data_IF_952596327258
#
_entry.id   IF_952596327258
#
_cell.length_a   1.000
_cell.length_b   1.000
_cell.length_c   1.000
_cell.angle_alpha   90.00
_cell.angle_beta   90.00
_cell.angle_gamma   90.00
#
_symmetry.space_group_name_H-M   'P 1'
#
loop_
_entity.id
_entity.type
_entity.pdbx_description
1 polymer ?
#
# COMPACT_ATOMS: atom_id res chain seq x y z
N UNK A 1 -15.11 14.63 -3.25
CA UNK A 1 -13.42 14.32 -4.58
C UNK A 1 -13.73 14.80 -6.01
N UNK A 2 -14.60 16.75 -5.33
CA UNK A 2 -14.14 17.43 -6.18
C UNK A 2 -13.06 18.29 -6.28
N UNK A 3 -11.98 18.08 -5.20
CA UNK A 3 -10.79 18.91 -5.05
C UNK A 3 -9.50 18.16 -5.55
N UNK A 4 -9.85 16.89 -6.16
CA UNK A 4 -8.53 16.25 -6.97
C UNK A 4 -8.64 16.65 -8.62
N UNK A 5 -7.41 16.49 -9.59
CA UNK A 5 -7.79 16.75 -10.90
C UNK A 5 -8.82 15.45 -11.27
N UNK A 6 -9.66 16.06 -12.14
CA UNK A 6 -10.89 14.84 -12.72
C UNK A 6 -9.63 13.66 -13.31
N UNK A 7 -8.53 13.25 -14.03
CA UNK A 7 -7.79 12.77 -14.56
C UNK A 7 -7.41 11.96 -13.56
N UNK A 8 -7.34 12.08 -12.53
CA UNK A 8 -6.25 11.61 -11.00
C UNK A 8 -7.00 10.30 -11.00
N UNK A 9 -6.48 8.83 -10.97
CA UNK A 9 -7.06 7.64 -10.19
C UNK A 9 -7.67 7.59 -9.04
N UNK A 10 -8.56 6.82 -9.29
CA UNK A 10 -8.85 6.69 -7.49
C UNK A 10 -8.39 6.30 -6.52
N UNK A 11 -7.05 5.65 -6.75
CA UNK A 11 -6.18 5.84 -5.52
C UNK A 11 -5.98 7.35 -5.17
N UNK A 12 -5.50 8.09 -6.57
CA UNK A 12 -4.88 9.87 -5.34
C UNK A 12 -6.11 10.70 -5.12
N UNK A 13 -6.96 9.98 -5.78
CA UNK A 13 -8.28 11.09 -5.51
C UNK A 13 -8.55 10.64 -4.04
N UNK A 14 -8.39 9.59 -3.53
CA UNK A 14 -9.16 8.88 -2.55
C UNK A 14 -7.74 9.46 -1.15
N UNK A 15 -6.70 9.29 -1.92
CA UNK A 15 -5.36 9.91 -1.08
C UNK A 15 -5.42 11.20 -0.73
N UNK A 16 -5.67 12.12 -1.59
CA UNK A 16 -6.22 13.06 -1.41
C UNK A 16 -7.09 13.74 -0.19
N UNK A 17 -8.40 13.15 -0.41
CA UNK A 17 -9.62 13.16 -0.01
C UNK A 17 -8.98 13.09 1.59
N UNK A 18 -8.40 12.02 1.57
CA UNK A 18 -7.96 11.51 3.27
C UNK A 18 -6.98 12.30 4.17
N UNK A 19 -6.15 13.01 3.37
CA UNK A 19 -4.85 13.68 3.54
C UNK A 19 -5.89 15.00 4.22
N UNK A 20 -6.65 15.26 3.66
CA UNK A 20 -7.09 17.00 3.64
C UNK A 20 -7.96 16.31 4.91
N UNK A 21 -9.05 15.34 4.66
CA UNK A 21 -9.95 15.03 6.20
C UNK A 21 -8.54 15.16 7.45
N UNK A 22 -7.71 14.53 7.38
CA UNK A 22 -6.83 14.41 8.82
C UNK A 22 -6.03 15.74 8.89
N UNK A 23 -5.72 16.56 7.78
CA UNK A 23 -5.44 18.03 8.49
C UNK A 23 -6.90 18.75 8.93
N UNK A 24 -7.82 18.57 8.72
CA UNK A 24 -9.01 19.15 8.98
C UNK A 24 -9.68 18.91 10.86
N UNK A 25 -9.12 17.77 10.98
CA UNK A 25 -8.74 17.06 12.45
C UNK A 25 -8.29 17.25 13.13
N UNK A 26 -6.55 18.10 12.40
CA UNK A 26 -6.02 18.77 13.49
C UNK A 26 -4.15 17.92 12.84
N UNK A 27 -4.29 17.49 12.30
CA UNK A 27 -2.92 16.87 12.05
C UNK A 27 -2.14 17.52 11.22
N UNK A 28 -0.86 18.35 11.80
CA UNK A 28 -0.18 19.13 11.11
C UNK A 28 1.40 18.05 10.64
N UNK A 29 1.56 17.31 10.91
CA UNK A 29 2.78 16.38 9.86
C UNK A 29 2.04 15.14 9.00
N UNK A 30 1.86 15.05 7.97
CA UNK A 30 1.54 13.83 6.76
C UNK A 30 2.83 12.98 6.89
N UNK A 31 3.14 11.81 7.07
CA UNK A 31 3.92 10.77 6.32
C UNK A 31 3.51 10.60 4.67
N UNK A 32 4.37 11.17 3.78
CA UNK A 32 4.02 11.10 2.14
C UNK A 32 5.26 10.57 1.38
N UNK A 33 5.53 9.46 1.56
CA UNK A 33 6.73 8.90 1.00
C UNK A 33 7.15 9.08 -0.45
N UNK A 34 8.05 9.43 -0.88
CA UNK A 34 8.42 9.51 -2.64
C UNK A 34 8.55 7.78 -3.26
N UNK A 35 7.89 7.15 -3.69
CA UNK A 35 7.90 6.03 -3.92
C UNK A 35 8.46 5.67 -5.41
N UNK A 36 9.55 5.44 -5.52
CA UNK A 36 10.26 5.59 -6.96
C UNK A 36 10.22 4.05 -7.43
N UNK A 37 10.64 3.39 -6.86
CA UNK A 37 10.51 1.39 -6.75
C UNK A 37 10.72 0.86 -5.58
N UNK A 38 9.84 -0.22 -5.58
CA UNK A 38 10.04 -1.39 -4.48
C UNK A 38 10.60 -2.34 -5.16
N UNK A 39 10.93 -2.90 -6.34
CA UNK A 39 11.39 -4.21 -6.57
C UNK A 39 13.23 -3.33 -7.87
N UNK A 40 13.56 -4.40 -8.25
CA UNK A 40 14.76 -4.27 -9.01
C UNK A 40 14.70 -4.28 -10.44
N UNK A 41 14.99 -3.19 -11.46
CA UNK A 41 14.77 -2.33 -12.47
C UNK A 41 13.04 -2.54 -12.85
N UNK A 42 12.80 -1.86 -11.88
CA UNK A 42 11.06 -1.65 -11.78
C UNK A 42 11.19 0.07 -11.30
N UNK A 43 9.82 0.52 -12.01
CA UNK A 43 9.26 2.22 -12.02
C UNK A 43 7.85 1.91 -11.31
N UNK A 44 7.32 2.50 -10.12
CA UNK A 44 5.95 2.51 -9.16
C UNK A 44 5.19 3.45 -10.62
N UNK A 45 4.14 3.93 -10.62
CA UNK A 45 3.50 4.07 -11.32
C UNK A 45 3.81 5.87 -11.23
N UNK A 46 3.75 6.66 -11.68
CA UNK A 46 4.06 8.29 -11.73
C UNK A 46 3.49 8.93 -10.79
N UNK A 47 2.28 8.67 -10.70
CA UNK A 47 1.72 9.44 -9.85
C UNK A 47 2.36 9.04 -8.27
N UNK A 48 3.10 7.61 -7.70
CA UNK A 48 3.82 7.81 -6.55
C UNK A 48 5.20 8.26 -7.05
N UNK A 49 5.55 8.27 -7.90
CA UNK A 49 7.09 8.98 -8.27
C UNK A 49 6.43 10.76 -7.80
N UNK A 50 5.90 11.44 -8.48
CA UNK A 50 5.15 12.80 -7.28
C UNK A 50 4.43 13.12 -6.77
N UNK A 51 4.03 11.65 -5.58
CA UNK A 51 2.73 11.62 -4.53
C UNK A 51 3.20 13.12 -3.78
N UNK A 52 5.19 13.73 -3.17
CA UNK A 52 4.76 14.59 -2.67
C UNK A 52 4.27 15.62 -3.18
N UNK A 53 4.54 15.74 -3.97
CA UNK A 53 4.93 17.40 -5.22
C UNK A 53 3.09 17.27 -4.93
N UNK A 54 2.65 16.43 -5.49
CA UNK A 54 1.09 16.29 -5.97
C UNK A 54 0.44 16.64 -4.72
N UNK A 55 0.75 15.91 -3.19
CA UNK A 55 -0.26 16.44 -2.49
C UNK A 55 0.03 17.57 -2.05
N UNK A 56 1.12 18.47 -2.13
CA UNK A 56 1.33 19.70 -1.81
C UNK A 56 0.43 20.53 -2.22
N UNK A 57 0.20 20.65 -3.45
CA UNK A 57 -1.04 21.30 -4.25
C UNK A 57 -2.47 21.56 -3.50
N UNK A 58 -2.62 20.49 -2.67
CA UNK A 58 -3.66 20.69 -1.93
C UNK A 58 -4.08 20.59 -0.54
N UNK A 59 -2.96 20.98 -0.16
CA UNK A 59 -2.87 21.10 1.44
C UNK A 59 -2.19 22.25 1.60
N UNK A 60 -2.75 23.34 3.13
CA UNK A 60 -1.97 24.50 3.51
C UNK A 60 -0.94 24.22 3.51
N UNK A 61 -0.10 25.42 3.07
CA UNK A 61 1.89 25.71 3.35
C UNK A 61 2.35 25.27 5.15
N UNK A 62 1.33 25.58 5.78
CA UNK A 62 1.77 25.01 7.27
C UNK A 62 1.47 23.74 7.00
N UNK A 63 0.84 23.12 6.50
CA UNK A 63 1.07 21.10 7.11
C UNK A 63 2.66 20.66 6.10
N UNK A 64 3.14 20.18 7.29
CA UNK A 64 4.40 19.40 7.07
C UNK A 64 4.39 18.18 6.76
N UNK A 65 5.73 17.81 5.60
CA UNK A 65 5.26 16.66 4.87
C UNK A 65 6.83 15.58 5.28
N UNK A 66 6.65 14.62 5.92
CA UNK A 66 7.62 13.63 6.27
C UNK A 66 7.94 12.40 4.97
N UNK A 67 8.38 12.77 3.80
CA UNK A 67 8.41 12.42 2.51
C UNK A 67 9.99 11.43 2.06
N UNK A 68 10.40 10.64 2.72
CA UNK A 68 11.47 9.87 2.28
C UNK A 68 11.14 9.54 0.69
N UNK A 69 12.47 9.47 0.32
CA UNK A 69 12.31 8.84 -1.05
C UNK A 69 12.94 7.36 -1.07
N UNK A 70 11.48 6.56 -1.33
CA UNK A 70 11.79 4.76 -1.19
C UNK A 70 12.70 4.49 -2.81
N UNK A 71 13.40 3.75 -3.21
CA UNK A 71 14.11 3.55 -4.31
C UNK A 71 15.03 2.05 -4.86
N UNK A 72 14.45 1.01 -4.67
CA UNK A 72 15.35 -0.01 -5.22
C UNK A 72 15.75 -0.76 -6.03
N UNK A 73 15.30 0.50 -7.31
CA UNK A 73 15.58 0.18 -8.62
C UNK A 73 17.34 -0.59 -8.91
N UNK A 74 18.20 -0.47 -8.09
CA UNK A 74 19.43 -0.45 -7.92
C UNK A 74 19.72 -1.48 -6.96
N UNK A 75 19.33 -1.66 -5.95
CA UNK A 75 19.04 -2.75 -4.99
C UNK A 75 18.21 -2.87 -3.84
N UNK A 76 17.87 -3.44 -3.05
CA UNK A 76 17.25 -3.78 -1.66
C UNK A 76 17.52 -2.72 -1.11
N UNK A 77 19.58 -3.22 -0.66
CA UNK A 77 20.05 -2.79 0.58
C UNK A 77 20.33 -1.22 0.20
N UNK A 78 19.70 -0.33 -0.95
CA UNK A 78 19.80 0.58 -1.44
C UNK A 78 18.04 1.09 -0.67
N UNK A 79 17.01 0.59 -0.62
CA UNK A 79 15.81 0.71 0.01
C UNK A 79 15.87 0.89 1.44
N UNK A 80 16.60 -0.40 1.73
CA UNK A 80 16.55 -0.40 3.29
C UNK A 80 17.62 0.95 3.96
N UNK A 81 18.58 1.24 3.42
CA UNK A 81 19.13 2.49 3.50
C UNK A 81 18.09 3.92 3.67
N UNK A 82 17.61 4.09 2.58
CA UNK A 82 16.12 4.87 2.69
C UNK A 82 15.65 4.80 4.17
N UNK A 83 15.29 3.66 4.22
CA UNK A 83 14.67 3.62 6.05
C UNK A 83 15.20 3.62 7.22
N UNK A 84 16.38 3.55 6.79
CA UNK A 84 17.65 3.54 8.08
C UNK A 84 18.07 5.46 8.24
N UNK A 85 17.91 5.93 7.47
CA UNK A 85 18.13 7.36 7.07
C UNK A 85 16.92 7.61 7.45
N UNK A 86 15.69 7.88 7.55
CA UNK A 86 14.37 8.54 8.05
C UNK A 86 14.58 8.19 9.52
N UNK A 87 14.71 6.99 9.83
CA UNK A 87 15.19 6.27 11.29
C UNK A 87 15.82 7.32 11.74
N UNK A 88 17.04 7.45 11.50
CA UNK A 88 18.33 8.20 12.47
C UNK A 88 17.96 9.64 12.34
N UNK A 89 16.82 10.12 11.67
CA UNK A 89 16.50 11.04 11.84
C UNK A 89 15.41 11.88 13.40
N UNK A 90 14.95 10.26 13.73
CA UNK A 90 14.58 10.23 15.43
C UNK A 90 14.83 10.15 16.22
N UNK A 91 15.98 8.98 15.92
CA UNK A 91 16.29 8.31 17.13
C UNK A 91 17.91 7.45 16.64
N UNK A 92 18.36 6.65 17.76
CA UNK A 92 19.79 6.49 17.38
C UNK A 92 19.37 4.52 16.62
N UNK A 93 20.57 4.65 16.11
CA UNK A 93 20.63 3.31 15.23
C UNK A 93 20.65 1.80 15.78
N UNK A 94 20.25 1.76 17.09
CA UNK A 94 19.92 0.77 17.90
C UNK A 94 18.39 0.54 17.70
N UNK A 95 17.84 1.66 18.13
CA UNK A 95 16.13 1.39 18.31
C UNK A 95 15.35 1.69 17.08
N UNK A 96 16.75 1.94 15.74
CA UNK A 96 15.98 2.09 14.65
C UNK A 96 16.04 0.86 14.06
N UNK A 97 17.01 -0.43 14.51
CA UNK A 97 17.22 -1.62 13.74
C UNK A 97 15.55 -2.31 14.89
N UNK A 98 15.77 -2.40 15.70
CA UNK A 98 14.67 -2.92 16.76
C UNK A 98 13.18 -2.47 15.70
N UNK A 99 13.44 -1.33 15.38
CA UNK A 99 11.52 -0.59 14.90
C UNK A 99 11.66 -1.37 13.32
N UNK A 100 12.79 -1.35 12.72
CA UNK A 100 12.68 -2.26 11.16
C UNK A 100 12.09 -3.91 11.61
N UNK A 101 12.80 -4.54 12.53
CA UNK A 101 12.75 -6.14 12.68
C UNK A 101 10.94 -6.04 13.10
N UNK A 102 10.86 -4.71 14.19
CA UNK A 102 9.24 -4.94 14.94
C UNK A 102 8.49 -5.06 13.16
N UNK A 103 9.28 -4.28 12.29
CA UNK A 103 7.80 -3.55 11.08
C UNK A 103 8.05 -4.76 10.12
N UNK A 104 9.17 -5.38 10.14
CA UNK A 104 8.68 -6.46 9.25
C UNK A 104 8.19 -8.18 9.55
N UNK A 105 8.65 -8.11 11.00
CA UNK A 105 7.86 -9.21 11.95
C UNK A 105 6.01 -8.81 11.39
N UNK A 106 5.77 -7.93 11.94
CA UNK A 106 4.25 -7.78 11.85
C UNK A 106 3.98 -7.90 10.46
N UNK A 107 4.87 -7.43 9.29
CA UNK A 107 4.45 -7.39 8.14
C UNK A 107 4.08 -8.88 7.61
N UNK A 108 5.32 -9.28 7.92
CA UNK A 108 5.25 -11.20 7.52
C UNK A 108 4.09 -11.76 8.39
N UNK A 109 3.88 -11.48 9.30
CA UNK A 109 2.88 -12.05 10.53
C UNK A 109 1.34 -12.36 9.67
N UNK A 110 1.17 -10.86 9.26
CA UNK A 110 0.00 -10.03 8.67
C UNK A 110 -0.06 -11.06 7.25
N UNK A 111 0.72 -10.83 6.62
CA UNK A 111 0.80 -12.02 5.12
C UNK A 111 0.40 -13.69 5.01
N UNK A 112 1.26 -14.21 6.11
CA UNK A 112 0.88 -15.08 6.46
C UNK A 112 -0.39 -15.44 6.84
N UNK A 113 -1.09 -14.94 7.94
CA UNK A 113 -2.94 -14.36 8.48
C UNK A 113 -3.78 -14.66 6.86
N UNK A 114 -3.23 -13.62 6.06
CA UNK A 114 -3.94 -14.13 4.86
C UNK A 114 -4.09 -14.96 4.32
N UNK A 115 -2.86 -16.22 4.12
CA UNK A 115 -3.08 -17.18 3.55
C UNK A 115 -4.07 -18.30 3.55
N UNK A 116 -4.18 -17.93 4.93
CA UNK A 116 -4.30 -19.35 5.92
C UNK A 116 -6.38 -20.13 5.73
N UNK A 117 -6.90 -19.00 4.44
CA UNK A 117 -8.31 -19.85 4.12
C UNK A 117 -8.56 -20.67 3.58
N UNK A 118 -8.71 -22.16 4.10
CA UNK A 118 -9.00 -23.14 3.07
C UNK A 118 -10.30 -23.30 2.70
N UNK A 119 -10.61 -23.36 1.23
CA UNK A 119 -12.29 -24.05 0.47
C UNK A 119 -12.77 -24.69 1.80
N UNK A 120 -14.39 -23.70 1.93
CA UNK A 120 -15.27 -25.17 2.26
C UNK A 120 -15.69 -25.46 1.24
N UNK A 121 -16.08 -26.97 0.69
CA UNK A 121 -17.00 -27.65 -0.25
C UNK A 121 -18.59 -27.22 0.11
N UNK A 122 -19.04 -27.04 1.24
CA UNK A 122 -19.97 -26.17 1.47
C UNK A 122 -21.00 -24.59 1.35
N UNK A 123 -19.65 -23.85 1.01
CA UNK A 123 -20.03 -22.49 0.59
C UNK A 123 -19.51 -22.11 -0.62
N UNK A 124 -20.80 -21.14 -1.31
CA UNK A 124 -19.80 -20.23 -2.62
C UNK A 124 -18.76 -19.67 -2.83
N UNK A 125 -17.90 -20.13 -3.28
CA UNK A 125 -16.29 -19.72 -3.49
C UNK A 125 -16.83 -18.06 -4.39
N UNK A 126 -15.54 -17.07 -4.23
CA UNK A 126 -16.35 -16.15 -5.04
C UNK A 126 -14.70 -15.49 -4.51
N UNK A 127 -14.00 -15.28 -5.83
CA UNK A 127 -12.77 -14.86 -5.98
C UNK A 127 -13.19 -13.14 -6.58
N UNK A 128 -13.12 -11.87 -5.35
CA UNK A 128 -12.47 -10.61 -5.95
C UNK A 128 -11.39 -10.11 -6.80
N UNK A 129 -11.27 -9.94 -7.98
CA UNK A 129 -10.20 -8.95 -8.22
C UNK A 129 -10.21 -7.97 -8.89
N UNK A 130 -9.55 -7.49 -8.35
CA UNK A 130 -8.98 -5.72 -8.29
C UNK A 130 -7.61 -5.71 -7.33
N UNK A 131 -7.35 -3.81 -7.75
CA UNK A 131 -6.03 -3.52 -7.31
C UNK A 131 -6.31 -3.67 -5.28
N UNK A 132 -5.65 -4.29 -4.57
CA UNK A 132 -5.45 -3.83 -3.17
C UNK A 132 -6.23 -3.23 -2.55
N UNK A 133 -5.47 -1.74 -3.38
CA UNK A 133 -6.29 -0.56 -2.75
C UNK A 133 -7.76 -0.12 -2.68
N UNK A 134 -8.16 -0.70 -3.37
CA UNK A 134 -10.01 -0.83 -3.57
C UNK A 134 -10.44 -1.95 -3.00
N UNK A 135 -9.81 -3.37 -3.20
CA UNK A 135 -10.73 -4.40 -2.76
C UNK A 135 -10.04 -4.72 -1.12
N UNK A 136 -9.20 -3.79 -0.60
CA UNK A 136 -8.47 -4.23 1.00
C UNK A 136 -9.42 -3.14 1.68
N UNK A 137 -10.08 -2.07 0.58
CA UNK A 137 -10.36 -0.84 1.58
C UNK A 137 -11.95 -0.85 1.55
N UNK A 138 -12.76 -0.86 3.03
CA UNK A 138 -14.28 -1.15 2.97
C UNK A 138 -14.58 -0.10 2.73
N UNK A 139 -14.34 1.27 2.69
CA UNK A 139 -14.56 2.47 2.23
C UNK A 139 -15.19 2.94 0.82
N UNK A 140 -13.78 2.68 -0.19
CA UNK A 140 -13.76 2.07 -1.12
C UNK A 140 -14.44 1.78 -2.25
N UNK A 141 -14.58 0.18 -1.35
CA UNK A 141 -15.28 -1.19 -1.88
C UNK A 141 -16.44 -0.90 -1.51
N UNK A 142 -16.66 -0.05 -1.03
CA UNK A 142 -18.42 0.03 0.13
C UNK A 142 -18.68 -1.80 0.51
N UNK A 143 -17.90 -1.82 1.28
CA UNK A 143 -17.52 -3.40 2.06
C UNK A 143 -17.64 -4.35 1.63
N UNK A 144 -17.61 -4.46 0.19
CA UNK A 144 -18.28 -5.91 -0.42
C UNK A 144 -17.62 -6.96 -0.01
N UNK A 145 -16.39 -7.45 0.18
CA UNK A 145 -16.26 -8.41 1.09
C UNK A 145 -17.42 -9.21 2.33
N UNK A 146 -17.18 -7.91 3.23
CA UNK A 146 -18.32 -8.33 4.06
C UNK A 146 -19.68 -8.73 4.21
N UNK A 147 -19.52 -7.85 2.97
CA UNK A 147 -21.30 -7.90 1.98
C UNK A 147 -21.46 -9.70 1.98
N UNK A 148 -20.66 -9.83 0.85
CA UNK A 148 -20.77 -11.17 0.40
C UNK A 148 -20.28 -11.99 1.50
N UNK A 149 -19.48 -12.16 1.93
CA UNK A 149 -19.77 -13.08 3.27
C UNK A 149 -20.76 -12.98 4.64
N UNK A 150 -21.53 -12.08 4.43
CA UNK A 150 -22.93 -12.04 4.83
C UNK A 150 -24.17 -12.20 4.73
N UNK A 151 -23.72 -12.74 3.44
CA UNK A 151 -24.67 -13.98 2.23
C UNK A 151 -24.12 -15.00 2.44
N UNK A 152 -23.43 -15.30 3.13
CA UNK A 152 -22.64 -17.22 3.22
C UNK A 152 -21.89 -17.30 2.23
N UNK A 153 -21.46 -16.56 1.55
CA UNK A 153 -20.45 -16.74 0.17
C UNK A 153 -18.78 -16.61 0.87
N UNK A 154 -18.11 -17.45 0.93
CA UNK A 154 -16.72 -17.83 1.02
C UNK A 154 -16.06 -16.86 0.16
N UNK A 155 -15.24 -15.57 0.21
CA UNK A 155 -14.30 -14.58 -0.56
C UNK A 155 -13.08 -14.33 -0.21
N UNK A 156 -12.69 -14.49 -1.63
CA UNK A 156 -11.53 -14.55 -1.68
C UNK A 156 -10.50 -13.92 -2.67
N UNK A 157 -9.59 -12.98 -2.24
CA UNK A 157 -8.88 -12.05 -2.95
C UNK A 157 -7.33 -12.55 -3.72
N UNK A 158 -6.88 -11.80 -4.71
CA UNK A 158 -5.67 -12.15 -5.33
C UNK A 158 -4.32 -11.75 -3.99
N UNK A 159 -4.81 -11.41 -3.02
CA UNK A 159 -3.68 -11.19 -2.28
C UNK A 159 -3.24 -12.08 -0.96
N UNK A 160 -4.47 -13.59 -1.45
CA UNK A 160 -3.96 -14.74 -0.26
C UNK A 160 -2.85 -15.52 -1.25
N UNK A 161 -2.63 -15.40 -2.61
CA UNK A 161 -1.81 -16.35 -2.64
C UNK A 161 -0.16 -15.38 -2.56
N UNK A 162 0.63 -16.08 -2.34
CA UNK A 162 2.35 -15.57 -1.55
C UNK A 162 2.37 -15.24 -3.30
N UNK A 163 3.49 -14.33 -3.19
CA UNK A 163 4.00 -13.40 -4.53
C UNK A 163 4.88 -14.56 -5.33
N UNK A 164 5.71 -15.60 -4.25
CA UNK A 164 6.40 -16.19 -4.72
C UNK A 164 5.65 -17.50 -5.71
N UNK A 165 4.81 -17.60 -5.30
CA UNK A 165 3.69 -18.85 -6.33
C UNK A 165 3.16 -18.07 -7.17
N UNK A 166 2.50 -16.92 -7.20
CA UNK A 166 2.15 -15.91 -8.45
C UNK A 166 2.64 -15.90 -9.14
N UNK A 167 4.52 -15.40 -8.72
CA UNK A 167 5.21 -15.06 -10.03
C UNK A 167 6.03 -16.40 -10.08
N UNK A 168 6.00 -17.66 -9.90
CA UNK A 168 6.11 -19.29 -10.81
C UNK A 168 5.04 -19.04 -11.52
N UNK A 169 3.56 -18.95 -11.43
CA UNK A 169 2.83 -19.43 -12.21
C UNK A 169 2.35 -18.57 -13.19
N UNK A 170 2.75 -16.93 -13.05
CA UNK A 170 3.01 -16.00 -14.14
C UNK A 170 4.17 -16.54 -15.32
N UNK A 171 5.42 -17.44 -14.91
CA UNK A 171 6.50 -17.59 -16.14
C UNK A 171 5.73 -19.07 -16.99
N UNK A 172 4.70 -19.46 -16.51
CA UNK A 172 3.49 -20.46 -17.73
C UNK A 172 3.14 -19.84 -18.69
N UNK A 173 2.47 -18.38 -18.26
CA UNK A 173 1.40 -17.80 -19.07
C UNK A 173 2.39 -17.45 -20.62
N UNK A 174 2.14 -17.71 -21.62
CA UNK A 174 2.56 -17.05 -22.74
C UNK A 174 1.95 -15.64 -22.83
N UNK A 175 2.84 -14.51 -22.95
CA UNK A 175 2.42 -13.50 -22.94
C UNK A 175 2.45 -12.92 -24.74
N UNK A 176 1.43 -12.84 -24.82
CA UNK A 176 0.46 -13.03 -26.21
C UNK A 176 0.81 -11.71 -26.41
#
# INVERSE_FOLDING_TARGET
LTTCVDGACLAIKSYVGHSQALVRQGTRLLFVPQIISISRKEYTCPNFLGLPDLLKQYLPPSIEMLSPTLDARKSERALRQSYLRLGLQFTSLVTVKQAWNRAVEGQRAWEQSAYNELPSEDMLQILVLGPRYLTDDPFLSGNLRAHLESLGAQVYTASQVPDEISLELCKSVNKR
#
